data_IF_651579020302
#
_entry.id   IF_651579020302
#
_cell.length_a   1.000
_cell.length_b   1.000
_cell.length_c   1.000
_cell.angle_alpha   90.00
_cell.angle_beta   90.00
_cell.angle_gamma   90.00
#
_symmetry.space_group_name_H-M   'P 1'
#
loop_
_entity.id
_entity.type
_entity.pdbx_description
1 polymer ?
#
# COMPACT_ATOMS: atom_id res chain seq x y z
N UNK A 1 -9.45 16.34 29.32
CA UNK A 1 -10.18 16.73 28.10
C UNK A 1 -10.36 15.58 27.43
N UNK A 2 -11.99 15.49 26.93
CA UNK A 2 -12.20 13.89 26.18
C UNK A 2 -12.14 14.27 25.06
N UNK A 3 -11.67 12.92 24.03
CA UNK A 3 -12.13 12.83 22.53
C UNK A 3 -13.10 13.89 22.58
N UNK A 4 -13.00 14.84 21.07
CA UNK A 4 -13.64 15.10 20.45
C UNK A 4 -14.97 14.56 20.29
N UNK A 5 -15.93 15.08 20.29
CA UNK A 5 -17.36 14.72 19.61
C UNK A 5 -17.12 14.12 18.12
N UNK A 6 -16.10 13.32 17.42
CA UNK A 6 -16.68 13.38 16.18
C UNK A 6 -18.24 13.06 16.05
N UNK A 7 -18.45 13.53 15.23
CA UNK A 7 -20.07 13.33 15.17
C UNK A 7 -20.26 11.96 14.52
N UNK A 8 -21.70 11.13 14.96
CA UNK A 8 -21.39 9.81 15.01
C UNK A 8 -21.36 9.31 13.59
N UNK A 9 -20.22 7.81 13.47
CA UNK A 9 -20.09 7.94 12.11
C UNK A 9 -21.23 7.57 11.30
N UNK A 10 -21.32 8.01 10.27
CA UNK A 10 -22.46 7.74 9.00
C UNK A 10 -22.04 5.86 8.45
N UNK A 11 -22.96 5.29 8.72
CA UNK A 11 -22.47 3.92 7.66
C UNK A 11 -22.64 3.77 6.39
N UNK A 12 -21.69 3.04 5.93
CA UNK A 12 -21.59 3.55 4.38
C UNK A 12 -21.03 1.85 3.78
N UNK A 13 -21.69 1.79 2.52
CA UNK A 13 -20.88 0.22 1.94
C UNK A 13 -19.80 0.53 1.16
N UNK A 14 -18.70 -0.39 0.92
CA UNK A 14 -17.70 -0.20 0.00
C UNK A 14 -17.51 0.75 -1.21
N UNK A 15 -18.97 0.51 -1.93
CA UNK A 15 -19.07 0.77 -3.36
C UNK A 15 -19.35 2.56 -2.79
N UNK A 16 -19.89 3.39 -1.40
CA UNK A 16 -20.43 4.75 -0.87
C UNK A 16 -18.90 4.81 -0.85
N UNK A 17 -18.11 4.03 -0.07
CA UNK A 17 -16.59 4.13 0.34
C UNK A 17 -15.41 4.77 -1.43
N UNK A 18 -15.86 4.23 -2.21
CA UNK A 18 -14.90 4.29 -3.51
C UNK A 18 -15.78 5.84 -3.61
N UNK A 19 -16.96 6.06 -4.30
CA UNK A 19 -17.68 7.44 -4.79
C UNK A 19 -17.51 8.18 -3.97
N UNK A 20 -17.59 8.21 -2.37
CA UNK A 20 -16.69 9.33 -1.44
C UNK A 20 -15.47 9.65 -2.19
N UNK A 21 -14.81 8.54 -2.05
CA UNK A 21 -12.69 9.10 -2.47
C UNK A 21 -12.58 9.84 -3.44
N UNK A 22 -13.74 9.56 -4.63
CA UNK A 22 -13.84 10.00 -6.30
C UNK A 22 -14.07 11.36 -6.35
N UNK A 23 -15.46 11.45 -5.38
CA UNK A 23 -15.89 12.78 -4.87
C UNK A 23 -14.73 13.74 -4.21
N UNK A 24 -14.21 13.17 -3.31
CA UNK A 24 -13.29 14.71 -2.26
C UNK A 24 -12.01 14.59 -3.41
N UNK A 25 -11.67 13.54 -4.27
CA UNK A 25 -10.46 13.64 -5.55
C UNK A 25 -11.05 14.67 -6.44
N UNK A 26 -12.06 14.73 -6.77
CA UNK A 26 -12.76 15.67 -8.24
C UNK A 26 -12.78 17.06 -7.70
N UNK A 27 -13.85 17.00 -6.20
CA UNK A 27 -14.12 18.18 -5.55
C UNK A 27 -12.86 19.44 -5.30
N UNK A 28 -11.58 19.05 -5.07
CA UNK A 28 -10.71 19.37 -4.32
C UNK A 28 -9.74 19.40 -4.97
N UNK A 29 -9.09 19.05 -6.49
CA UNK A 29 -8.11 18.69 -7.01
C UNK A 29 -8.53 19.05 -8.01
N UNK A 30 -7.66 19.18 -9.43
CA UNK A 30 -7.46 19.68 -10.47
C UNK A 30 -6.81 18.28 -11.10
N UNK A 31 -6.74 18.46 -12.53
CA UNK A 31 -5.89 17.61 -13.05
C UNK A 31 -4.33 18.02 -13.23
N UNK A 32 -3.30 16.61 -13.11
CA UNK A 32 -2.09 17.13 -13.37
C UNK A 32 -1.31 17.76 -11.68
N UNK A 33 -2.35 17.94 -10.29
CA UNK A 33 -2.67 18.93 -9.60
C UNK A 33 -1.33 16.91 -8.53
N UNK A 34 -0.37 17.45 -7.68
CA UNK A 34 0.02 16.20 -6.94
C UNK A 34 -0.47 16.83 -5.78
N UNK A 35 -1.01 15.12 -5.38
CA UNK A 35 -1.56 14.71 -4.26
C UNK A 35 -0.43 13.77 -3.34
N UNK A 36 -0.06 14.06 -1.83
CA UNK A 36 0.26 13.19 -0.93
C UNK A 36 -0.73 12.13 -0.79
N UNK A 37 -0.09 10.96 -0.69
CA UNK A 37 -0.76 9.84 0.08
C UNK A 37 0.40 9.61 0.85
N UNK A 38 -0.11 9.83 2.14
CA UNK A 38 1.05 9.77 3.40
C UNK A 38 0.97 8.58 4.55
N UNK A 39 1.50 7.97 4.74
CA UNK A 39 1.20 5.97 5.61
C UNK A 39 0.68 5.34 4.40
N UNK A 40 0.53 4.10 4.88
CA UNK A 40 0.20 2.95 4.36
C UNK A 40 -1.27 2.32 3.37
N UNK A 41 -1.38 1.80 2.50
CA UNK A 41 -2.21 0.80 1.95
C UNK A 41 -3.47 1.42 1.92
N UNK A 42 -3.70 2.34 0.69
CA UNK A 42 -4.66 2.38 -0.35
C UNK A 42 -4.49 2.48 -1.65
N UNK A 43 -4.48 1.01 -1.97
CA UNK A 43 -4.48 0.86 -3.48
C UNK A 43 -5.70 1.40 -4.19
N UNK A 44 -7.03 1.48 -3.67
CA UNK A 44 -7.72 2.26 -3.90
C UNK A 44 -7.59 3.59 -4.62
N UNK A 45 -7.21 4.20 -3.56
CA UNK A 45 -6.89 5.84 -3.43
C UNK A 45 -6.13 6.31 -4.23
N UNK A 46 -4.84 5.24 -4.24
CA UNK A 46 -3.72 5.82 -5.07
C UNK A 46 -4.48 5.53 -6.95
N UNK A 47 -5.24 5.17 -7.14
CA UNK A 47 -5.40 4.06 -8.06
C UNK A 47 -6.60 5.08 -8.69
N UNK A 48 -7.91 5.52 -7.58
CA UNK A 48 -8.67 6.53 -8.06
C UNK A 48 -8.24 7.71 -8.47
N UNK A 49 -7.25 8.96 -7.69
CA UNK A 49 -6.24 9.64 -8.07
C UNK A 49 -5.82 9.50 -9.55
N UNK A 50 -5.25 8.15 -9.88
CA UNK A 50 -4.21 8.15 -11.13
C UNK A 50 -5.45 8.43 -12.43
N UNK A 51 -6.59 7.33 -11.98
CA UNK A 51 -7.38 7.32 -13.05
C UNK A 51 -8.15 8.49 -13.17
N UNK A 52 -8.04 9.54 -12.35
CA UNK A 52 -8.58 10.68 -12.48
C UNK A 52 -7.90 11.66 -12.98
N UNK A 53 -6.15 11.34 -13.26
CA UNK A 53 -5.44 11.81 -13.93
C UNK A 53 -4.61 13.43 -12.64
N UNK A 54 -4.33 12.39 -11.79
CA UNK A 54 -4.24 13.47 -10.65
C UNK A 54 -2.35 12.37 -10.26
N UNK A 55 -1.18 13.56 -10.36
CA UNK A 55 0.00 12.98 -10.18
C UNK A 55 -0.02 12.31 -8.57
N UNK A 56 0.74 11.62 -7.87
CA UNK A 56 0.36 10.71 -6.97
C UNK A 56 1.72 11.01 -6.15
N UNK A 57 2.07 11.36 -5.29
CA UNK A 57 3.00 11.17 -4.26
C UNK A 57 2.62 10.60 -3.17
N UNK A 58 4.21 9.40 -3.02
CA UNK A 58 3.76 7.84 -2.20
C UNK A 58 4.46 7.97 -1.19
N UNK A 59 4.60 8.54 0.10
CA UNK A 59 5.42 8.39 1.24
C UNK A 59 5.01 7.21 2.46
N UNK A 60 5.99 6.43 2.30
CA UNK A 60 5.75 4.90 3.12
C UNK A 60 6.71 4.86 3.62
N UNK A 61 7.09 4.18 4.76
CA UNK A 61 7.52 3.46 5.68
C UNK A 61 7.86 1.64 5.19
N UNK A 62 6.81 1.21 4.95
CA UNK A 62 6.81 -0.31 4.63
C UNK A 62 7.36 -0.66 2.68
N UNK A 63 8.71 -1.00 3.46
CA UNK A 63 9.22 -1.79 1.71
C UNK A 63 8.54 -2.39 0.76
N UNK A 64 7.36 -3.38 1.27
CA UNK A 64 6.38 -3.86 0.83
C UNK A 64 5.53 -3.09 -0.10
N UNK A 65 5.52 -2.02 0.01
CA UNK A 65 4.17 -1.29 -0.43
C UNK A 65 4.96 -0.80 -2.20
N UNK A 66 5.88 -0.24 -2.29
CA UNK A 66 6.56 -0.06 -3.42
C UNK A 66 6.29 -1.66 -4.26
N UNK A 67 6.71 -2.67 -3.49
CA UNK A 67 6.55 -3.77 -4.48
C UNK A 67 5.04 -4.08 -4.69
N UNK A 68 4.15 -3.87 -3.84
CA UNK A 68 2.75 -4.64 -4.64
C UNK A 68 2.06 -3.28 -5.50
N UNK A 69 2.27 -1.87 -4.94
CA UNK A 69 1.76 -1.06 -5.40
C UNK A 69 2.24 -0.73 -6.95
N UNK A 70 3.94 -0.80 -7.15
CA UNK A 70 4.38 -0.19 -8.75
C UNK A 70 3.33 -0.68 -9.64
N UNK A 71 3.85 -2.43 -9.51
CA UNK A 71 3.00 -3.26 -10.90
C UNK A 71 1.75 -2.34 -11.30
N UNK A 72 0.82 -2.06 -10.70
CA UNK A 72 -1.19 -1.97 -10.96
C UNK A 72 -0.79 -0.60 -11.70
N UNK A 73 -0.16 0.01 -11.66
CA UNK A 73 -0.01 1.20 -12.80
C UNK A 73 0.58 0.75 -14.28
N UNK A 74 1.03 -0.59 -14.76
CA UNK A 74 1.62 -0.35 -16.13
C UNK A 74 1.68 -2.01 -15.89
N UNK A 75 1.21 -3.04 -17.43
CA UNK A 75 0.81 -3.89 -17.32
C UNK A 75 1.52 -4.49 -18.57
N UNK A 76 2.63 -5.50 -18.39
CA UNK A 76 3.17 -5.59 -19.97
C UNK A 76 2.46 -6.91 -20.49
N UNK A 77 2.81 -6.88 -21.63
CA UNK A 77 2.62 -8.25 -22.65
C UNK A 77 2.81 -9.31 -21.58
N UNK A 78 1.44 -10.50 -21.85
CA UNK A 78 1.40 -11.70 -21.54
C UNK A 78 2.83 -12.74 -21.92
N UNK A 79 2.50 -12.53 -23.62
CA UNK A 79 3.66 -13.01 -24.21
C UNK A 79 5.30 -12.46 -22.84
N UNK A 80 5.78 -11.47 -22.76
CA UNK A 80 7.00 -10.88 -22.34
C UNK A 80 6.95 -11.58 -21.06
N UNK A 81 5.93 -11.55 -19.98
CA UNK A 81 5.76 -12.42 -19.03
C UNK A 81 6.01 -13.90 -18.92
N UNK A 82 5.66 -14.21 -20.25
CA UNK A 82 5.77 -16.19 -20.41
C UNK A 82 7.20 -16.13 -20.81
N UNK A 83 8.40 -15.54 -21.49
CA UNK A 83 9.39 -15.44 -22.01
C UNK A 83 9.91 -15.05 -20.97
N UNK A 84 9.82 -14.20 -20.00
CA UNK A 84 10.61 -13.59 -18.90
C UNK A 84 11.05 -14.94 -17.72
N UNK A 85 9.62 -15.31 -17.53
CA UNK A 85 9.68 -17.11 -16.18
C UNK A 85 10.12 -17.89 -17.31
N UNK A 86 10.42 -18.48 -18.33
CA UNK A 86 10.82 -19.35 -19.19
C UNK A 86 12.62 -19.01 -18.46
N UNK A 87 13.02 -17.97 -18.49
CA UNK A 87 14.40 -17.74 -18.88
C UNK A 87 15.14 -17.71 -17.40
N UNK A 88 14.25 -18.18 -16.19
CA UNK A 88 14.53 -18.29 -15.08
C UNK A 88 15.03 -20.24 -14.97
N UNK A 89 16.30 -20.20 -14.99
CA UNK A 89 16.67 -21.81 -14.36
C UNK A 89 16.31 -22.02 -12.98
N UNK A 90 15.89 -23.16 -12.98
CA UNK A 90 15.78 -23.96 -11.54
C UNK A 90 17.57 -24.22 -11.00
N UNK A 91 17.10 -23.78 -10.05
CA UNK A 91 19.01 -24.37 -9.01
C UNK A 91 17.96 -25.45 -7.89
N UNK A 92 19.25 -26.12 -7.75
CA UNK A 92 18.65 -27.07 -6.55
C UNK A 92 19.75 -26.61 -5.22
N UNK A 93 18.83 -27.00 -4.39
CA UNK A 93 19.06 -26.45 -3.00
C UNK A 93 19.48 -27.48 -2.32
N UNK A 94 19.71 -27.15 -1.09
CA UNK A 94 19.72 -27.40 0.47
C UNK A 94 18.26 -26.79 1.39
N UNK A 95 17.31 -27.42 1.80
CA UNK A 95 16.41 -27.09 1.89
C UNK A 95 16.66 -26.09 3.36
N UNK A 96 15.70 -25.23 3.45
CA UNK A 96 15.43 -24.61 4.28
C UNK A 96 14.24 -25.13 5.64
N UNK A 97 14.34 -25.56 6.53
CA UNK A 97 13.29 -26.41 7.17
C UNK A 97 11.97 -25.68 7.47
N UNK A 98 12.28 -24.15 7.77
CA UNK A 98 11.29 -23.68 8.51
C UNK A 98 10.08 -23.17 6.91
N UNK A 99 10.65 -23.17 6.08
CA UNK A 99 9.92 -22.84 4.45
C UNK A 99 9.14 -24.04 4.04
N UNK A 100 9.64 -25.24 4.13
CA UNK A 100 9.17 -27.05 3.92
C UNK A 100 8.10 -26.86 4.23
N UNK A 101 7.79 -26.19 5.80
CA UNK A 101 6.53 -26.50 6.61
C UNK A 101 5.26 -26.34 5.33
N UNK A 102 5.53 -24.89 4.86
CA UNK A 102 4.76 -24.18 3.99
C UNK A 102 4.81 -24.51 2.31
N UNK A 103 6.13 -25.31 1.83
CA UNK A 103 5.98 -25.27 0.84
C UNK A 103 6.99 -27.37 -0.03
N UNK A 104 6.22 -27.29 -0.82
CA UNK A 104 6.68 -28.75 -1.56
C UNK A 104 8.30 -28.35 -1.78
N UNK A 105 9.42 -29.70 -1.50
CA UNK A 105 10.45 -29.32 -2.37
C UNK A 105 10.62 -28.64 -3.37
N UNK A 106 9.55 -28.76 -4.54
CA UNK A 106 9.38 -28.18 -5.73
C UNK A 106 9.17 -27.10 -5.67
N UNK A 107 7.80 -26.48 -5.14
CA UNK A 107 7.73 -25.42 -5.17
C UNK A 107 8.50 -24.37 -4.37
N UNK A 108 9.06 -24.75 -3.41
CA UNK A 108 10.03 -24.06 -2.63
C UNK A 108 11.44 -23.73 -4.02
N UNK A 109 11.65 -24.61 -4.42
CA UNK A 109 12.99 -24.52 -5.51
C UNK A 109 12.83 -23.72 -6.48
N UNK A 110 11.19 -23.72 -6.76
CA UNK A 110 11.08 -22.47 -7.69
C UNK A 110 10.56 -21.35 -7.24
N UNK A 111 10.45 -20.90 -6.11
CA UNK A 111 10.38 -19.65 -5.43
C UNK A 111 11.84 -19.32 -5.37
N UNK A 112 12.84 -20.10 -4.91
CA UNK A 112 13.88 -19.65 -4.62
C UNK A 112 14.78 -18.74 -5.65
N UNK A 113 14.46 -20.16 -7.16
CA UNK A 113 15.12 -19.79 -8.09
C UNK A 113 14.51 -18.21 -8.58
N UNK A 114 13.68 -18.10 -8.63
CA UNK A 114 12.43 -16.87 -8.79
C UNK A 114 13.28 -15.84 -8.20
N UNK A 115 13.39 -15.50 -6.70
CA UNK A 115 13.93 -15.03 -6.01
C UNK A 115 14.97 -14.26 -6.06
N UNK A 116 16.18 -15.36 -6.38
CA UNK A 116 17.19 -15.06 -6.77
C UNK A 116 17.75 -14.45 -8.10
N UNK A 117 16.63 -14.98 -9.43
CA UNK A 117 16.76 -13.85 -10.56
C UNK A 117 16.76 -12.42 -10.53
N UNK A 118 15.63 -12.90 -9.37
CA UNK A 118 14.55 -10.71 -9.36
C UNK A 118 15.53 -10.12 -8.42
N UNK A 119 16.41 -10.71 -7.32
CA UNK A 119 17.19 -9.90 -6.70
C UNK A 119 18.51 -9.28 -7.81
N UNK A 120 18.77 -9.55 -8.98
CA UNK A 120 19.97 -9.20 -9.92
C UNK A 120 18.69 -8.33 -11.08
N UNK A 121 17.67 -8.58 -11.36
CA UNK A 121 17.21 -8.12 -12.39
C UNK A 121 16.68 -6.94 -12.47
N UNK A 122 16.73 -6.14 -13.60
CA UNK A 122 16.18 -4.47 -14.10
C UNK A 122 15.28 -4.36 -13.48
N UNK A 123 14.68 -3.17 -12.50
CA UNK A 123 13.43 -3.02 -11.86
C UNK A 123 12.13 -2.74 -13.35
N UNK A 124 12.26 -3.07 -14.23
CA UNK A 124 11.45 -3.14 -15.72
C UNK A 124 10.08 -3.82 -15.11
N UNK A 125 8.88 -3.87 -15.81
CA UNK A 125 7.84 -3.28 -15.37
C UNK A 125 7.54 -5.10 -15.41
N UNK A 126 7.92 -6.01 -16.36
CA UNK A 126 7.71 -7.22 -16.25
C UNK A 126 8.35 -8.01 -15.23
N UNK A 127 9.34 -7.17 -14.86
CA UNK A 127 10.06 -8.05 -13.38
C UNK A 127 9.43 -7.77 -11.94
N UNK A 128 8.67 -6.53 -11.91
CA UNK A 128 7.76 -5.56 -11.07
C UNK A 128 6.56 -6.26 -10.70
N UNK A 129 6.16 -6.95 -11.87
CA UNK A 129 4.87 -7.77 -11.60
C UNK A 129 4.82 -9.25 -11.62
N UNK A 130 6.19 -10.15 -11.63
CA UNK A 130 6.61 -11.19 -11.34
C UNK A 130 6.57 -11.01 -9.92
N UNK A 131 7.53 -10.16 -9.35
CA UNK A 131 7.53 -9.76 -8.08
C UNK A 131 5.97 -9.73 -7.26
N UNK A 132 5.69 -8.55 -7.51
CA UNK A 132 3.87 -8.31 -7.40
C UNK A 132 3.13 -9.59 -7.27
N UNK A 133 3.10 -10.70 -8.50
CA UNK A 133 2.76 -11.70 -8.34
C UNK A 133 3.03 -12.76 -6.86
N UNK A 134 3.98 -13.49 -7.13
CA UNK A 134 4.42 -14.03 -6.29
C UNK A 134 4.50 -13.95 -4.66
N UNK A 135 4.35 -12.47 -4.43
CA UNK A 135 3.90 -12.26 -3.12
C UNK A 135 2.75 -12.56 -2.75
N UNK A 136 1.61 -11.99 -3.59
CA UNK A 136 0.32 -12.39 -3.62
C UNK A 136 0.00 -14.28 -3.45
N UNK A 137 0.58 -15.07 -4.25
CA UNK A 137 0.98 -16.24 -4.04
C UNK A 137 1.09 -16.71 -2.74
N UNK A 138 2.39 -16.39 -2.30
CA UNK A 138 2.73 -16.33 -0.64
C UNK A 138 1.92 -15.92 0.07
N UNK A 139 1.42 -14.50 -0.09
CA UNK A 139 0.19 -14.67 0.72
C UNK A 139 -1.10 -16.09 1.18
N UNK A 140 -1.69 -16.17 -0.14
CA UNK A 140 -2.50 -17.34 -0.15
C UNK A 140 -2.32 -18.67 0.70
N UNK A 141 -0.79 -19.02 0.51
CA UNK A 141 0.21 -20.17 0.40
C UNK A 141 -0.09 -19.91 2.47
N UNK A 142 -0.07 -18.73 2.97
CA UNK A 142 0.09 -18.46 4.51
C UNK A 142 -1.55 -19.04 4.58
N UNK A 143 -2.63 -18.16 3.78
CA UNK A 143 -3.81 -18.44 4.61
C UNK A 143 -4.02 -19.98 4.39
N UNK A 144 -3.95 -20.63 3.38
CA UNK A 144 -4.25 -21.59 2.75
C UNK A 144 -3.80 -22.59 3.94
N UNK A 145 -1.90 -22.45 4.37
CA UNK A 145 -1.94 -23.24 5.62
C UNK A 145 -2.13 -23.58 6.64
N UNK A 146 -2.83 -22.44 7.11
CA UNK A 146 -3.40 -22.05 8.53
C UNK A 146 -4.74 -22.74 8.33
N UNK A 147 -5.14 -23.36 7.33
CA UNK A 147 -6.78 -23.65 7.37
C UNK A 147 -6.01 -25.59 7.17
N UNK A 148 -5.42 -26.00 6.11
CA UNK A 148 -5.29 -27.17 5.31
C UNK A 148 -3.90 -27.87 6.19
N UNK A 149 -3.27 -27.14 6.99
CA UNK A 149 -1.99 -27.68 8.00
C UNK A 149 -0.87 -28.40 6.59
N UNK A 150 -0.91 -28.08 5.05
CA UNK A 150 -0.15 -29.52 4.58
C UNK A 150 0.55 -28.10 3.65
N UNK A 151 1.59 -28.65 3.43
CA UNK A 151 2.83 -27.52 2.84
C UNK A 151 1.67 -27.59 1.09
N UNK A 152 2.05 -26.52 0.16
CA UNK A 152 1.64 -26.23 -0.76
C UNK A 152 2.97 -26.96 -1.94
N UNK A 153 1.34 -27.57 -2.91
CA UNK A 153 2.53 -27.97 -4.28
C UNK A 153 2.18 -27.98 -5.25
N UNK A 154 2.82 -27.13 -6.03
CA UNK A 154 2.17 -26.60 -7.82
C UNK A 154 3.20 -26.01 -8.17
N UNK A 155 3.52 -25.65 -9.28
CA UNK A 155 4.31 -25.05 -10.64
C UNK A 155 3.92 -23.22 -10.77
N UNK A 156 4.89 -22.53 -9.74
CA UNK A 156 4.87 -21.39 -9.41
C UNK A 156 5.12 -20.54 -10.83
N UNK A 157 5.54 -21.14 -11.88
CA UNK A 157 5.47 -19.99 -12.89
C UNK A 157 4.02 -20.36 -13.48
N UNK A 158 3.36 -21.59 -13.50
CA UNK A 158 2.39 -21.41 -13.78
C UNK A 158 1.21 -20.68 -13.19
N UNK A 159 1.41 -20.83 -11.58
CA UNK A 159 0.46 -20.06 -11.30
C UNK A 159 0.74 -18.39 -11.14
N UNK A 160 1.89 -17.90 -11.28
CA UNK A 160 1.86 -16.58 -12.23
C UNK A 160 1.28 -16.15 -12.95
N UNK A 161 1.30 -17.02 -14.23
CA UNK A 161 0.51 -17.19 -15.39
C UNK A 161 -0.56 -16.83 -15.34
N UNK A 162 -1.48 -17.62 -14.61
CA UNK A 162 -2.53 -17.54 -14.18
C UNK A 162 -3.31 -16.70 -13.60
N UNK A 163 -2.61 -16.13 -12.66
CA UNK A 163 -3.11 -14.70 -11.61
C UNK A 163 -2.87 -13.76 -12.58
N UNK A 164 -1.99 -13.31 -13.26
CA UNK A 164 -1.80 -12.67 -13.87
C UNK A 164 -3.03 -12.44 -15.05
N UNK A 165 -3.36 -13.60 -15.60
CA UNK A 165 -4.47 -13.93 -16.85
C UNK A 165 -5.66 -12.78 -16.25
N UNK A 166 -6.09 -13.53 -14.82
CA UNK A 166 -7.38 -13.05 -14.01
C UNK A 166 -7.19 -12.01 -13.97
N UNK A 167 -6.24 -11.37 -13.51
CA UNK A 167 -6.17 -9.72 -13.18
C UNK A 167 -6.26 -8.80 -14.48
N UNK A 168 -6.00 -9.41 -15.59
CA UNK A 168 -6.03 -9.22 -17.29
C UNK A 168 -7.14 -9.14 -17.43
N UNK A 169 -8.31 -9.71 -17.46
CA UNK A 169 -9.07 -10.08 -18.01
C UNK A 169 -9.62 -8.68 -17.54
N UNK A 170 -10.23 -8.38 -16.52
CA UNK A 170 -11.16 -7.52 -15.96
C UNK A 170 -10.87 -6.12 -15.72
N UNK A 171 -9.84 -5.80 -16.90
CA UNK A 171 -9.37 -4.21 -16.46
C UNK A 171 -9.50 -3.62 -18.26
N UNK A 172 -10.22 -2.35 -17.94
CA UNK A 172 -10.17 -1.62 -19.34
C UNK A 172 -8.62 -0.86 -19.66
N UNK A 173 -8.51 -1.01 -20.84
CA UNK A 173 -7.69 -0.46 -21.80
C UNK A 173 -7.46 0.64 -21.93
N UNK A 174 -8.72 1.62 -21.54
CA UNK A 174 -8.24 2.83 -21.63
C UNK A 174 -7.88 3.60 -20.55
N UNK A 175 -8.09 3.26 -19.27
CA UNK A 175 -7.79 3.42 -18.43
C UNK A 175 -6.32 3.10 -17.72
N UNK A 176 -5.68 1.65 -18.06
CA UNK A 176 -4.27 1.39 -17.74
C UNK A 176 -3.77 2.51 -18.95
N UNK A 177 -3.92 3.53 -19.96
CA UNK A 177 -3.42 4.11 -20.71
C UNK A 177 -3.12 5.31 -19.58
N UNK A 178 -4.56 5.77 -19.22
CA UNK A 178 -3.89 6.91 -18.36
C UNK A 178 -3.71 6.23 -17.22
N UNK A 179 -3.23 5.27 -16.60
CA UNK A 179 -2.56 5.26 -15.16
C UNK A 179 -1.18 5.15 -15.41
N UNK A 180 -0.55 4.64 -16.43
CA UNK A 180 0.67 4.45 -17.28
C UNK A 180 1.63 5.94 -17.25
N UNK A 181 0.71 6.77 -17.34
CA UNK A 181 0.79 8.46 -17.18
C UNK A 181 1.16 8.98 -15.90
N UNK A 182 0.28 8.47 -14.60
CA UNK A 182 -0.15 8.71 -13.68
C UNK A 182 0.74 7.74 -12.68
N UNK A 183 2.00 7.12 -12.83
CA UNK A 183 2.55 6.01 -11.91
C UNK A 183 2.83 6.73 -10.73
N UNK A 184 2.63 6.24 -9.17
CA UNK A 184 2.90 7.09 -8.55
C UNK A 184 4.43 7.29 -8.29
N UNK A 185 5.03 8.55 -7.55
CA UNK A 185 6.12 8.87 -7.26
C UNK A 185 6.40 8.39 -5.52
N UNK A 186 7.39 7.57 -5.65
CA UNK A 186 7.85 6.43 -4.06
C UNK A 186 8.91 7.61 -3.72
N UNK A 187 7.86 7.82 -2.39
CA UNK A 187 9.66 8.98 -1.84
C UNK A 187 9.86 8.38 -0.53
N UNK A 188 11.16 8.24 -0.37
CA UNK A 188 12.05 7.57 0.78
C UNK A 188 12.28 8.31 2.43
N UNK A 189 11.89 9.94 1.79
CA UNK A 189 12.47 10.41 3.05
C UNK A 189 11.24 11.71 3.03
N UNK A 190 10.82 12.17 4.45
CA UNK A 190 10.35 13.03 4.29
C UNK A 190 10.70 14.24 4.20
N UNK A 191 11.87 14.57 3.99
CA UNK A 191 12.84 15.72 2.62
C UNK A 191 11.88 16.05 1.91
N UNK A 192 12.50 15.17 1.01
CA UNK A 192 12.10 14.54 -0.69
C UNK A 192 10.63 15.02 -0.33
N UNK A 193 9.34 15.21 0.31
CA UNK A 193 8.32 15.49 0.01
C UNK A 193 7.85 17.48 -0.59
N UNK A 194 8.88 17.89 0.03
CA UNK A 194 9.31 18.96 -0.46
C UNK A 194 9.94 19.35 -1.76
N UNK A 195 10.61 18.63 -1.99
CA UNK A 195 11.11 18.74 -3.14
C UNK A 195 10.65 18.20 -4.30
N UNK A 196 9.44 17.42 -3.85
CA UNK A 196 8.89 16.58 -5.19
C UNK A 196 7.11 17.20 -5.42
N UNK A 197 6.77 18.20 -4.13
CA UNK A 197 5.82 19.24 -4.08
C UNK A 197 6.29 20.19 -5.00
N UNK A 198 7.51 20.90 -5.02
CA UNK A 198 7.70 21.94 -5.72
C UNK A 198 8.03 23.71 -4.94
N UNK A 199 7.97 22.97 -3.45
CA UNK A 199 7.53 23.90 -1.94
C UNK A 199 6.37 24.62 -2.47
N UNK A 200 5.70 23.91 -2.89
CA UNK A 200 4.15 23.97 -3.16
C UNK A 200 3.57 23.29 -1.67
N UNK A 201 2.23 24.05 -1.69
CA UNK A 201 1.35 23.21 -0.35
C UNK A 201 0.27 22.24 -1.37
N UNK A 202 -0.25 21.01 -1.19
CA UNK A 202 -1.42 20.37 -1.50
C UNK A 202 -2.87 20.85 -1.15
N UNK A 203 -3.71 20.51 -2.05
CA UNK A 203 -5.08 20.71 -1.43
C UNK A 203 -5.50 19.31 -0.47
N UNK A 204 -5.10 18.31 -1.37
CA UNK A 204 -5.53 17.31 -0.79
C UNK A 204 -4.41 16.21 0.01
N UNK A 205 -4.52 15.51 1.20
CA UNK A 205 -3.31 14.81 1.57
C UNK A 205 -4.66 13.41 1.82
N UNK A 206 -4.33 12.75 1.31
CA UNK A 206 -4.71 10.95 2.06
C UNK A 206 -3.81 10.83 3.05
N UNK A 207 -4.50 10.07 4.42
CA UNK A 207 -3.43 9.84 5.79
C UNK A 207 -4.27 7.98 6.01
N UNK A 208 -3.30 7.23 5.95
CA UNK A 208 -4.12 6.12 6.63
C UNK A 208 -2.45 5.62 7.88
N UNK A 209 -2.69 5.97 8.96
CA UNK A 209 -2.23 5.26 9.96
C UNK A 209 -2.27 3.80 10.28
N UNK A 210 -0.99 3.28 10.53
CA UNK A 210 -1.44 1.76 10.52
C UNK A 210 -0.58 1.46 11.87
N UNK A 211 -1.32 1.20 13.01
CA UNK A 211 -0.53 1.05 14.29
C UNK A 211 -0.60 -0.93 14.05
N UNK A 212 0.55 -1.27 13.48
CA UNK A 212 0.77 -2.84 13.49
C UNK A 212 1.53 -2.96 14.22
N UNK A 213 1.15 -4.51 15.57
CA UNK A 213 2.16 -5.31 15.85
C UNK A 213 2.83 -5.90 15.31
N UNK A 214 4.72 -5.39 15.09
CA UNK A 214 4.83 -5.87 14.24
C UNK A 214 5.35 -7.41 14.33
N UNK A 215 5.25 -8.03 15.51
CA UNK A 215 5.60 -9.38 15.55
C UNK A 215 4.07 -10.22 14.69
N UNK A 216 3.42 -9.71 15.05
CA UNK A 216 1.95 -10.41 13.94
C UNK A 216 1.96 -9.73 12.83
N UNK A 217 2.60 -8.98 12.29
CA UNK A 217 2.75 -8.13 11.21
C UNK A 217 3.89 -9.05 10.44
N UNK A 218 5.01 -9.48 11.00
CA UNK A 218 6.01 -10.53 10.79
C UNK A 218 5.47 -11.47 10.46
N UNK A 219 4.79 -12.61 11.49
CA UNK A 219 4.57 -13.80 11.35
C UNK A 219 2.94 -13.64 10.10
N UNK A 220 2.33 -13.28 9.84
CA UNK A 220 0.90 -13.17 8.93
C UNK A 220 2.04 -12.94 7.42
N UNK A 221 2.88 -12.17 7.30
CA UNK A 221 4.04 -12.17 6.29
C UNK A 221 5.10 -12.21 5.88
N UNK A 222 5.72 -13.79 6.80
CA UNK A 222 6.42 -14.26 6.64
C UNK A 222 7.29 -14.68 5.50
N UNK A 223 6.41 -15.26 4.52
CA UNK A 223 6.90 -16.00 3.05
C UNK A 223 7.34 -14.94 2.73
N UNK A 224 6.81 -13.64 2.35
CA UNK A 224 6.81 -12.68 1.47
C UNK A 224 7.72 -11.83 2.05
N UNK A 225 7.74 -11.70 3.59
CA UNK A 225 9.62 -10.47 3.88
C UNK A 225 10.51 -11.67 3.58
N UNK A 226 10.32 -13.08 3.47
CA UNK A 226 11.90 -13.88 3.09
C UNK A 226 11.63 -13.68 1.58
N UNK A 227 10.82 -13.63 0.50
CA UNK A 227 10.88 -13.79 -1.02
C UNK A 227 11.36 -12.31 -1.25
N UNK A 228 11.67 -11.45 -0.66
CA UNK A 228 11.75 -9.91 -1.16
C UNK A 228 12.80 -9.02 -0.44
N UNK A 229 13.31 -10.17 0.82
CA UNK A 229 14.93 -10.27 1.29
C UNK A 229 14.38 -8.74 2.30
N UNK A 230 13.05 -8.49 3.13
CA UNK A 230 13.05 -7.68 4.20
C UNK A 230 13.73 -8.26 5.26
N UNK A 231 14.44 -7.00 6.18
CA UNK A 231 15.27 -7.38 7.13
C UNK A 231 14.36 -7.09 8.63
N UNK A 232 14.61 -7.51 9.74
CA UNK A 232 13.91 -6.99 10.75
C UNK A 232 13.92 -5.23 10.86
N UNK A 233 15.05 -5.01 10.31
CA UNK A 233 15.24 -3.30 10.39
C UNK A 233 14.48 -2.84 9.78
N UNK A 234 13.96 -3.20 8.40
CA UNK A 234 12.91 -2.71 7.54
C UNK A 234 11.52 -2.60 8.56
N UNK A 235 11.62 -3.72 9.37
CA UNK A 235 9.93 -3.70 9.71
C UNK A 235 9.74 -2.99 10.99
N UNK A 236 10.99 -2.78 11.77
CA UNK A 236 11.05 -1.70 12.48
C UNK A 236 10.97 -0.88 12.75
N UNK A 237 10.55 0.28 11.67
CA UNK A 237 10.28 1.17 11.16
C UNK A 237 8.86 1.73 10.76
N UNK A 238 8.41 0.55 10.51
CA UNK A 238 6.96 0.24 9.73
C UNK A 238 5.75 0.64 11.29
N UNK A 239 6.02 0.29 12.34
CA UNK A 239 5.55 0.47 13.19
C UNK A 239 6.01 0.59 14.65
N UNK A 240 5.34 1.49 15.37
CA UNK A 240 6.05 1.98 16.69
C UNK A 240 5.68 0.61 17.60
N UNK A 241 6.52 0.21 18.45
CA UNK A 241 6.57 -1.16 19.22
C UNK A 241 5.54 -0.62 20.75
N UNK A 242 5.21 0.37 20.66
CA UNK A 242 4.92 0.84 21.83
C UNK A 242 3.40 2.33 21.92
N UNK A 243 2.77 2.00 22.38
CA UNK A 243 1.59 3.03 22.84
C UNK A 243 2.35 4.65 22.74
N UNK A 244 2.79 4.96 23.16
CA UNK A 244 3.84 6.25 23.43
C UNK A 244 4.78 6.70 22.34
N UNK A 245 5.63 5.76 21.34
CA UNK A 245 5.84 5.97 20.44
C UNK A 245 5.16 6.30 19.18
N UNK A 246 4.18 5.51 19.19
CA UNK A 246 2.81 5.59 18.26
C UNK A 246 2.31 6.80 18.65
N UNK A 247 1.83 7.56 19.79
CA UNK A 247 1.57 8.72 20.23
C UNK A 247 2.60 10.05 19.61
N UNK A 248 3.88 9.43 19.63
CA UNK A 248 5.25 10.58 19.06
C UNK A 248 5.10 10.31 17.56
N UNK A 249 4.62 9.31 17.26
CA UNK A 249 4.67 9.51 15.12
C UNK A 249 3.42 9.90 14.85
N UNK A 250 2.58 9.74 15.59
CA UNK A 250 1.22 10.97 15.31
C UNK A 250 1.48 11.85 15.00
N UNK A 251 2.35 12.62 16.20
CA UNK A 251 2.62 13.70 16.28
C UNK A 251 3.19 14.37 15.50
N UNK A 252 4.45 13.56 14.93
CA UNK A 252 5.24 14.30 13.85
C UNK A 252 4.58 13.70 12.57
N UNK A 253 3.74 12.53 12.06
CA UNK A 253 2.99 12.51 11.04
C UNK A 253 2.27 14.05 10.96
N UNK A 254 1.22 14.60 11.91
CA UNK A 254 0.24 15.65 12.06
C UNK A 254 1.62 16.58 11.33
N UNK A 255 2.30 16.89 12.32
CA UNK A 255 3.25 17.88 11.64
C UNK A 255 3.78 17.92 10.33
N UNK A 256 4.06 16.88 9.61
CA UNK A 256 4.38 16.42 8.58
C UNK A 256 3.43 17.04 7.68
N UNK A 257 2.19 16.62 7.95
CA UNK A 257 0.73 16.92 7.21
C UNK A 257 0.22 18.27 7.09
N UNK A 258 0.31 19.00 8.08
CA UNK A 258 -0.30 20.04 8.51
C UNK A 258 1.02 21.12 7.52
N UNK A 259 1.91 20.69 7.85
CA UNK A 259 3.09 21.80 6.83
C UNK A 259 2.60 21.51 5.31
N UNK A 260 2.31 20.72 4.70
CA UNK A 260 2.40 20.40 3.48
C UNK A 260 0.87 20.52 2.62
N UNK A 261 -0.20 20.61 3.84
CA UNK A 261 -1.81 20.79 3.33
C UNK A 261 -1.67 22.48 3.01
N UNK A 262 -2.30 22.95 2.05
CA UNK A 262 -2.73 23.80 2.04
C UNK A 262 -4.08 24.73 2.70
N UNK A 263 -4.25 25.84 3.02
CA UNK A 263 -4.83 26.38 4.10
C UNK A 263 -6.60 25.97 2.94
N UNK A 264 -7.37 25.96 3.51
CA UNK A 264 -8.30 25.36 2.53
C UNK A 264 -8.14 23.54 1.87
N UNK A 265 -7.57 23.39 2.22
CA UNK A 265 -6.94 21.87 1.87
C UNK A 265 -7.65 20.26 3.25
N UNK A 266 -8.23 19.92 2.06
CA UNK A 266 -8.65 18.53 2.57
C UNK A 266 -7.65 17.41 3.24
N UNK A 267 -7.96 16.96 3.92
CA UNK A 267 -7.49 15.59 4.92
C UNK A 267 -7.95 14.40 5.06
N UNK A 268 -7.82 13.53 3.91
CA UNK A 268 -8.83 12.05 3.87
C UNK A 268 -8.10 11.13 4.55
N UNK A 269 -8.53 10.91 5.82
CA UNK A 269 -8.13 9.98 6.81
C UNK A 269 -8.80 8.95 6.84
N UNK A 270 -8.23 7.18 7.00
CA UNK A 270 -8.43 6.00 7.18
C UNK A 270 -8.11 5.62 8.23
N UNK A 271 -8.48 4.55 9.06
CA UNK A 271 -8.25 4.15 10.25
C UNK A 271 -9.11 3.03 10.44
N UNK A 272 -8.94 1.79 10.42
CA UNK A 272 -9.27 0.63 11.09
C UNK A 272 -9.59 0.90 13.09
N UNK A 273 -8.78 1.70 13.23
CA UNK A 273 -8.71 1.95 15.36
C UNK A 273 -8.89 3.36 15.28
N UNK A 274 -10.02 4.12 15.66
CA UNK A 274 -10.58 5.04 15.91
C UNK A 274 -9.15 5.79 17.39
N UNK A 275 -9.06 5.00 17.99
CA UNK A 275 -8.91 5.51 19.62
C UNK A 275 -7.15 5.53 18.91
N UNK A 276 -6.71 5.28 17.95
CA UNK A 276 -5.21 5.62 17.51
C UNK A 276 -5.17 6.67 17.19
N UNK A 277 -6.32 7.23 16.48
CA UNK A 277 -6.27 8.58 15.92
C UNK A 277 -6.70 9.88 17.12
N UNK A 278 -6.36 9.08 18.33
CA UNK A 278 -7.10 10.51 19.31
C UNK A 278 -6.46 11.72 19.43
N UNK A 279 -5.26 12.09 19.36
CA UNK A 279 -3.78 12.64 19.54
C UNK A 279 -3.96 13.63 18.50
N UNK A 280 -4.17 12.96 17.32
CA UNK A 280 -3.95 13.32 15.96
C UNK A 280 -5.21 14.41 15.92
N UNK A 281 -6.51 13.87 16.03
CA UNK A 281 -7.62 14.12 16.07
C UNK A 281 -7.65 16.13 17.21
N UNK A 282 -6.71 15.65 17.82
CA UNK A 282 -6.80 16.71 19.24
C UNK A 282 -5.87 17.92 18.42
N UNK A 283 -4.87 17.38 17.65
CA UNK A 283 -3.58 18.39 16.97
C UNK A 283 -4.63 19.11 15.99
N UNK A 284 -5.00 18.35 15.27
CA UNK A 284 -6.16 19.18 13.90
C UNK A 284 -6.79 20.25 14.23
N UNK A 285 -7.79 19.61 15.59
CA UNK A 285 -8.57 20.96 16.36
C UNK A 285 -8.50 21.54 16.39
N UNK A 286 -6.52 21.70 17.31
CA UNK A 286 -5.79 22.63 17.88
C UNK A 286 -5.43 23.87 16.85
N UNK A 287 -5.13 23.07 15.22
CA UNK A 287 -4.62 23.69 14.35
C UNK A 287 -5.56 24.29 12.90
N UNK A 288 -7.10 24.60 13.74
CA UNK A 288 -8.19 24.69 12.95
C UNK A 288 -8.52 24.37 11.88
N UNK A 289 -8.59 22.54 12.12
CA UNK A 289 -8.94 21.84 11.33
C UNK A 289 -10.79 21.63 11.56
N UNK A 290 -11.66 21.17 10.88
CA UNK A 290 -12.83 20.95 11.43
C UNK A 290 -13.30 19.52 10.49
N UNK A 291 -14.25 19.07 11.29
CA UNK A 291 -15.32 17.42 10.68
C UNK A 291 -16.20 17.94 9.77
N UNK A 292 -15.65 17.93 8.43
CA UNK A 292 -16.93 17.76 7.00
C UNK A 292 -16.83 16.45 6.94
N UNK A 293 -16.50 15.52 7.67
CA UNK A 293 -17.21 13.85 7.16
C UNK A 293 -16.60 12.81 8.39
N UNK A 294 -17.30 11.89 9.01
CA UNK A 294 -17.20 10.96 9.29
C UNK A 294 -18.10 9.40 9.25
N UNK A 295 -17.20 8.80 8.20
CA UNK A 295 -18.16 7.42 7.48
C UNK A 295 -17.39 6.16 8.03
N UNK A 296 -18.12 5.11 8.43
CA UNK A 296 -17.57 3.92 8.93
C UNK A 296 -18.29 2.70 8.10
N UNK A 297 -17.39 2.08 7.50
CA UNK A 297 -17.63 0.57 6.58
C UNK A 297 -17.35 -0.24 7.67
N UNK A 298 -17.80 -2.05 7.31
CA UNK A 298 -17.32 -2.55 8.25
C UNK A 298 -15.81 -2.97 8.99
N UNK A 299 -14.65 -2.57 8.07
CA UNK A 299 -13.43 -2.21 8.54
C UNK A 299 -13.09 -1.30 8.88
N UNK A 300 -13.52 -0.02 8.08
CA UNK A 300 -12.41 0.85 8.60
C UNK A 300 -13.36 2.07 8.77
N UNK A 301 -12.60 3.37 9.38
CA UNK A 301 -13.50 4.62 9.32
C UNK A 301 -12.51 5.59 8.57
N UNK A 302 -13.82 6.23 7.80
CA UNK A 302 -13.39 7.50 7.06
C UNK A 302 -13.74 8.24 7.92
N UNK A 303 -12.50 9.86 8.35
CA UNK A 303 -12.80 10.66 8.45
C UNK A 303 -12.18 11.75 7.54
N UNK A 304 -12.81 12.94 7.23
CA UNK A 304 -12.69 14.31 6.24
C UNK A 304 -12.60 15.12 6.90
N UNK A 305 -11.11 15.85 7.27
CA UNK A 305 -11.12 17.23 8.00
C UNK A 305 -10.89 18.17 6.73
N UNK A 306 -11.31 19.40 7.13
CA UNK A 306 -11.22 20.69 6.64
C UNK A 306 -10.31 21.67 7.03
N UNK A 307 -8.62 22.17 6.78
CA UNK A 307 -8.37 23.29 6.97
C UNK A 307 -9.08 24.36 7.12
N UNK A 308 -9.42 25.11 8.20
CA UNK A 308 -9.66 26.72 8.10
C UNK A 308 -8.48 27.48 7.30
N UNK A 309 -8.95 28.92 6.86
CA UNK A 309 -7.88 29.62 6.33
C UNK A 309 -6.96 30.05 7.74
#
# INVERSE_FOLDING_TARGET
MGVPQLKEATKITEVQKMRLAEDCIIKNTYENTKTLIYQMNCDDFAYELASNERSVLIYSNNPLVKIHYQSRFSFPSITGLKQRLKNVELVSFAPNAVLLEYLSPKTYSEFLSLKLYLEDAPKDVINLWIKSILGEILENVMKNYSIKKEPCNFDVKEQVIEYYKNIYQNINPIRLLILHSFIPHFIEDVAQIEESLGKKKTTLIYYNPLFLQSQKFYSSNFLKIWLFGVTKDNLAQIAPPSRDLWITQSKKDFATINKHLDNRGLLYIESSQIQDLEEFLKLALFYNYIVEGNYATQEKTQIILLRKP
#
